data_IF_907004280676
#
_entry.id   IF_907004280676
#
_cell.length_a   1.000
_cell.length_b   1.000
_cell.length_c   1.000
_cell.angle_alpha   90.00
_cell.angle_beta   90.00
_cell.angle_gamma   90.00
#
_symmetry.space_group_name_H-M   'P 1'
#
loop_
_entity.id
_entity.type
_entity.pdbx_description
1 polymer ?
#
# COMPACT_ATOMS: atom_id res chain seq x y z
N UNK A 1 -22.36 -11.00 -4.06
CA UNK A 1 -21.65 -9.65 -4.29
C UNK A 1 -21.03 -9.11 -3.03
N UNK A 2 -20.13 -9.30 -2.42
CA UNK A 2 -19.89 -9.16 -0.86
C UNK A 2 -18.35 -7.80 -0.70
N UNK A 3 -19.23 -6.83 -0.43
CA UNK A 3 -18.50 -5.49 -0.46
C UNK A 3 -17.43 -5.19 0.71
N UNK A 4 -16.34 -4.47 0.18
CA UNK A 4 -15.17 -4.56 0.82
C UNK A 4 -14.34 -3.31 0.97
N UNK A 5 -14.40 -2.72 2.29
CA UNK A 5 -13.65 -1.51 2.40
C UNK A 5 -11.69 -1.27 2.14
N UNK A 6 -11.42 -1.19 1.06
CA UNK A 6 -10.01 -1.14 0.81
C UNK A 6 -9.60 0.58 1.53
N UNK A 7 -9.05 0.39 2.77
CA UNK A 7 -8.26 1.49 3.42
C UNK A 7 -6.86 1.57 3.27
N UNK A 8 -6.16 2.71 2.61
CA UNK A 8 -4.73 2.89 2.42
C UNK A 8 -4.08 3.91 3.48
N UNK A 9 -3.19 3.22 3.92
CA UNK A 9 -2.39 3.99 5.22
C UNK A 9 -1.13 3.91 4.32
N UNK A 10 -0.65 5.44 4.50
CA UNK A 10 1.03 5.23 4.21
C UNK A 10 1.90 6.06 5.16
N UNK A 11 2.44 5.91 5.60
CA UNK A 11 3.43 5.81 6.90
C UNK A 11 2.68 6.03 7.69
N UNK A 12 1.90 5.41 8.47
CA UNK A 12 1.16 5.19 9.59
C UNK A 12 -0.50 6.22 9.71
N UNK A 13 -0.42 7.25 7.91
CA UNK A 13 -1.44 8.31 8.23
C UNK A 13 -2.23 7.53 6.70
N UNK A 14 -4.23 7.55 7.28
CA UNK A 14 -4.89 7.41 5.92
C UNK A 14 -4.87 8.20 5.18
N UNK A 15 -4.86 7.71 4.17
CA UNK A 15 -4.86 8.83 2.84
C UNK A 15 -6.27 8.61 2.13
N UNK A 16 -7.00 7.56 2.22
CA UNK A 16 -8.28 7.27 1.72
C UNK A 16 -8.46 6.12 2.32
N UNK A 17 -10.29 5.60 1.85
CA UNK A 17 -10.82 4.64 2.19
C UNK A 17 -11.97 4.49 0.65
N UNK A 18 -12.09 2.91 0.10
CA UNK A 18 -13.36 2.75 -1.34
C UNK A 18 -13.27 1.41 -0.58
N UNK A 19 -15.08 1.59 -1.11
CA UNK A 19 -15.47 0.27 -1.08
C UNK A 19 -15.54 -0.11 -2.34
N UNK A 20 -15.37 -1.39 -2.57
CA UNK A 20 -15.35 -2.33 -4.00
C UNK A 20 -16.00 -4.14 -3.69
N UNK A 21 -16.90 -3.76 -4.84
CA UNK A 21 -17.99 -4.95 -4.70
C UNK A 21 -17.35 -6.12 -4.84
N UNK A 22 -16.67 -7.50 -4.54
CA UNK A 22 -16.02 -8.59 -5.18
C UNK A 22 -17.37 -9.79 -5.49
N UNK A 23 -16.79 -10.68 -5.86
CA UNK A 23 -17.31 -11.96 -6.13
C UNK A 23 -16.39 -13.28 -5.13
N UNK A 24 -15.67 -13.01 -4.97
CA UNK A 24 -14.65 -13.64 -4.09
C UNK A 24 -13.04 -12.96 -3.53
N UNK A 25 -12.77 -13.98 -2.19
CA UNK A 25 -11.80 -13.26 -1.77
C UNK A 25 -10.26 -13.37 -2.87
N UNK A 26 -10.70 -14.13 -3.47
CA UNK A 26 -8.99 -14.33 -4.28
C UNK A 26 -9.04 -12.94 -5.56
N UNK A 27 -10.21 -12.50 -5.94
CA UNK A 27 -10.22 -10.97 -5.81
C UNK A 27 -10.07 -10.17 -5.53
N UNK A 28 -10.50 -9.95 -4.17
CA UNK A 28 -10.19 -9.34 -3.20
C UNK A 28 -8.91 -8.98 -2.87
N UNK A 29 -8.12 -10.57 -2.97
CA UNK A 29 -6.22 -10.23 -2.74
C UNK A 29 -5.63 -9.19 -4.26
N UNK A 30 -6.36 -9.88 -5.54
CA UNK A 30 -5.69 -9.49 -6.50
C UNK A 30 -5.77 -8.06 -6.64
N UNK A 31 -7.30 -7.32 -6.35
CA UNK A 31 -7.11 -5.73 -6.27
C UNK A 31 -6.27 -5.27 -5.11
N UNK A 32 -6.24 -6.09 -4.03
CA UNK A 32 -5.07 -5.60 -2.83
C UNK A 32 -4.28 -5.23 -3.05
N UNK A 33 -3.18 -5.79 -4.14
CA UNK A 33 -1.91 -6.20 -4.49
C UNK A 33 -1.98 -5.18 -5.55
N UNK A 34 -3.03 -4.81 -6.64
CA UNK A 34 -3.16 -3.88 -8.03
C UNK A 34 -2.86 -2.80 -6.97
N UNK A 35 -3.87 -2.28 -6.11
CA UNK A 35 -3.56 -1.10 -5.68
C UNK A 35 -2.26 -0.97 -4.56
N UNK A 36 -1.57 -1.61 -3.88
CA UNK A 36 -0.14 -1.59 -3.61
C UNK A 36 0.55 -0.77 -4.83
N UNK A 37 0.51 -1.99 -6.05
CA UNK A 37 1.23 -1.65 -7.10
C UNK A 37 1.42 0.00 -7.78
N UNK A 38 0.01 -0.20 -7.97
CA UNK A 38 -0.35 1.40 -8.51
C UNK A 38 0.21 2.57 -7.54
N UNK A 39 0.02 2.10 -6.42
CA UNK A 39 0.70 3.39 -5.23
C UNK A 39 2.01 3.18 -5.26
N UNK A 40 2.96 2.18 -5.51
CA UNK A 40 4.41 1.66 -5.14
C UNK A 40 4.96 2.47 -6.38
N UNK A 41 4.35 3.00 -7.89
CA UNK A 41 4.75 2.69 -9.32
C UNK A 41 4.75 4.37 -8.95
N UNK A 42 3.59 5.28 -8.91
CA UNK A 42 3.33 6.73 -9.00
C UNK A 42 4.08 7.43 -7.72
N UNK A 43 3.78 6.94 -6.72
CA UNK A 43 4.40 7.83 -5.61
C UNK A 43 5.37 7.55 -4.69
N UNK A 44 5.84 6.00 -4.55
CA UNK A 44 6.84 5.65 -3.83
C UNK A 44 8.20 5.72 -4.35
N UNK A 45 8.13 5.92 -5.99
CA UNK A 45 9.31 5.34 -7.30
C UNK A 45 9.98 7.16 -7.03
N UNK A 46 9.41 8.17 -6.09
CA UNK A 46 9.53 9.56 -6.56
C UNK A 46 10.85 10.08 -4.97
N UNK A 47 10.42 9.24 -4.01
CA UNK A 47 10.54 10.04 -2.72
C UNK A 47 11.82 9.00 -2.22
N UNK A 48 12.55 9.84 -1.75
CA UNK A 48 13.85 9.64 -1.33
C UNK A 48 14.17 9.29 -0.22
N UNK A 49 12.89 8.27 0.45
CA UNK A 49 12.93 7.94 1.96
C UNK A 49 12.75 6.47 1.85
N UNK A 50 13.05 6.29 3.41
CA UNK A 50 11.82 4.74 3.80
C UNK A 50 10.29 5.48 3.74
N UNK A 51 9.87 4.62 2.91
CA UNK A 51 8.48 4.45 2.83
C UNK A 51 7.44 3.07 3.25
N UNK A 52 6.57 3.21 4.09
CA UNK A 52 5.97 1.92 3.84
C UNK A 52 4.29 2.20 3.10
N UNK A 53 3.67 1.98 3.16
CA UNK A 53 1.84 1.41 2.10
C UNK A 53 1.65 0.52 3.06
N UNK A 54 0.60 0.61 3.13
CA UNK A 54 -0.21 -0.68 3.89
C UNK A 54 -1.82 -0.55 3.66
N UNK A 55 -2.14 -1.56 2.78
CA UNK A 55 -3.58 -1.67 1.96
C UNK A 55 -4.57 -2.27 3.18
N UNK A 56 -5.50 -2.07 4.29
CA UNK A 56 -6.05 -2.78 5.09
C UNK A 56 -7.70 -3.23 4.20
N UNK A 57 -7.88 -4.52 4.35
CA UNK A 57 -9.26 -4.41 3.65
C UNK A 57 -10.57 -4.78 4.68
N UNK A 58 -11.62 -4.24 4.96
CA UNK A 58 -12.46 -4.64 5.81
C UNK A 58 -13.60 -5.65 5.38
N UNK A 59 -14.55 -6.33 5.59
CA UNK A 59 -15.81 -6.61 5.40
C UNK A 59 -17.14 -5.71 6.01
N UNK A 60 -18.14 -6.12 5.12
CA UNK A 60 -19.11 -4.96 5.41
C UNK A 60 -20.11 -5.28 6.71
N UNK A 61 -19.26 -5.88 7.87
CA UNK A 61 -19.34 -5.63 9.36
C UNK A 61 -18.16 -4.62 9.81
N UNK A 62 -17.36 -4.34 8.90
CA UNK A 62 -15.72 -3.22 9.72
C UNK A 62 -14.83 -4.34 9.97
N UNK A 63 -14.71 -5.64 9.77
CA UNK A 63 -13.70 -6.71 10.49
C UNK A 63 -12.60 -6.83 9.75
N UNK A 64 -11.69 -6.60 10.12
CA UNK A 64 -10.40 -6.84 8.95
C UNK A 64 -10.19 -7.82 8.78
N UNK A 65 -10.22 -8.14 7.02
CA UNK A 65 -10.38 -9.54 6.74
C UNK A 65 -8.81 -9.79 6.00
N UNK A 66 -8.30 -8.87 5.37
CA UNK A 66 -7.26 -8.94 4.57
C UNK A 66 -6.17 -7.49 4.87
N UNK A 67 -5.11 -7.71 5.11
CA UNK A 67 -3.93 -6.60 4.90
C UNK A 67 -2.80 -7.15 3.94
N UNK A 68 -1.69 -5.95 3.66
CA UNK A 68 -0.78 -5.85 2.67
C UNK A 68 -0.20 -5.01 2.70
N UNK A 69 1.12 -5.24 2.74
CA UNK A 69 2.36 -3.95 3.64
C UNK A 69 3.53 -3.81 2.64
N UNK A 70 3.70 -2.72 1.96
CA UNK A 70 4.74 -2.52 0.77
C UNK A 70 5.71 -1.95 1.47
N UNK A 71 7.18 -2.20 1.92
CA UNK A 71 7.99 -1.15 2.19
C UNK A 71 9.22 -0.86 1.01
N UNK A 72 9.78 0.49 0.92
CA UNK A 72 10.89 0.59 0.23
C UNK A 72 11.38 1.39 0.82
N UNK A 73 13.05 1.35 1.11
CA UNK A 73 13.74 1.66 1.61
C UNK A 73 15.16 1.64 0.88
N UNK A 74 15.46 2.65 0.55
CA UNK A 74 16.39 3.18 0.11
C UNK A 74 17.96 3.32 0.85
N UNK A 75 18.66 2.85 0.38
CA UNK A 75 20.07 2.87 0.85
C UNK A 75 20.78 4.19 0.04
N UNK A 76 20.85 5.23 0.38
CA UNK A 76 21.93 6.34 -0.33
C UNK A 76 22.90 6.09 -0.60
N UNK A 77 23.62 5.97 -1.83
CA UNK A 77 24.91 5.46 -1.90
C UNK A 77 25.88 6.45 -1.01
N UNK A 78 26.67 5.96 -0.52
CA UNK A 78 27.74 6.69 0.49
C UNK A 78 28.70 7.41 -0.71
N UNK A 79 28.22 8.67 -0.43
CA UNK A 79 29.40 10.03 -1.22
C UNK A 79 30.15 9.83 -0.30
N UNK A 80 31.55 8.60 -1.06
CA UNK A 80 32.60 8.93 -0.83
C UNK A 80 33.55 10.65 -0.88
N UNK A 81 33.12 11.61 -0.31
CA UNK A 81 33.98 12.55 -0.63
C UNK A 81 35.20 12.59 -0.60
N UNK A 82 35.89 11.93 -1.29
CA UNK A 82 37.42 12.15 -1.42
C UNK A 82 37.68 13.66 -1.72
N UNK A 83 38.42 13.81 -0.34
CA UNK A 83 38.69 15.18 -0.23
C UNK A 83 40.19 15.27 -1.12
N UNK A 84 40.08 16.31 -1.95
CA UNK A 84 41.60 17.36 -1.87
C UNK A 84 42.60 16.81 -2.24
#
# INVERSE_FOLDING_TARGET
MSNYRFEVIRNGQCLGDAWVDLGSLSEMRREALKALHDIAVDEMASSDLDETVTVAVHDEVGRPVYSATLSVSQTLPAIHHVGR
#
